data_IF_458659686052
#
_entry.id   IF_458659686052
#
_cell.length_a   1.000
_cell.length_b   1.000
_cell.length_c   1.000
_cell.angle_alpha   90.00
_cell.angle_beta   90.00
_cell.angle_gamma   90.00
#
_symmetry.space_group_name_H-M   'P 1'
#
loop_
_entity.id
_entity.type
_entity.pdbx_description
1 polymer ?
#
# COMPACT_ATOMS: atom_id res chain seq x y z
N UNK A 1 -3.67 -43.87 -35.13
CA UNK A 1 -2.88 -43.00 -34.50
C UNK A 1 -3.01 -41.48 -34.57
N UNK A 2 -4.02 -41.10 -35.23
CA UNK A 2 -3.84 -39.33 -35.65
C UNK A 2 -5.13 -39.37 -34.50
N UNK A 3 -5.85 -39.75 -33.96
CA UNK A 3 -7.06 -39.51 -33.24
C UNK A 3 -6.40 -39.42 -31.72
N UNK A 4 -5.35 -39.88 -31.01
CA UNK A 4 -4.49 -39.83 -30.02
C UNK A 4 -3.70 -38.39 -30.33
N UNK A 5 -3.35 -38.28 -31.31
CA UNK A 5 -2.31 -36.94 -31.28
C UNK A 5 -2.79 -35.76 -31.39
N UNK A 6 -4.14 -35.58 -31.33
CA UNK A 6 -5.19 -34.47 -31.07
C UNK A 6 -5.14 -33.74 -29.60
N UNK A 7 -5.37 -34.64 -28.97
CA UNK A 7 -5.54 -34.46 -27.70
C UNK A 7 -3.93 -33.63 -26.95
N UNK A 8 -2.65 -35.00 -27.42
CA UNK A 8 -2.05 -34.79 -27.40
C UNK A 8 -1.10 -33.20 -27.03
N UNK A 9 -1.51 -33.01 -28.12
CA UNK A 9 -0.98 -31.61 -29.13
C UNK A 9 -1.86 -30.17 -28.11
N UNK A 10 -3.27 -30.36 -28.06
CA UNK A 10 -3.83 -29.40 -27.25
C UNK A 10 -3.38 -29.60 -25.83
N UNK A 11 -3.19 -30.62 -25.20
CA UNK A 11 -2.63 -30.32 -23.52
C UNK A 11 -1.50 -30.20 -23.67
N UNK A 12 -0.54 -30.25 -24.69
CA UNK A 12 1.11 -29.77 -24.82
C UNK A 12 1.27 -27.78 -24.90
N UNK A 13 -0.15 -27.30 -25.42
CA UNK A 13 -0.07 -26.27 -25.96
C UNK A 13 -0.81 -25.72 -24.75
N UNK A 14 -1.76 -25.60 -23.77
CA UNK A 14 -2.10 -25.68 -22.72
C UNK A 14 -0.74 -25.59 -21.51
N UNK A 15 -1.04 -26.79 -21.58
CA UNK A 15 0.37 -26.84 -20.83
C UNK A 15 1.59 -26.01 -20.69
N UNK A 16 1.88 -25.35 -21.86
CA UNK A 16 2.60 -24.28 -22.22
C UNK A 16 2.41 -22.85 -22.28
N UNK A 17 1.04 -22.65 -22.57
CA UNK A 17 0.48 -21.45 -22.19
C UNK A 17 0.73 -21.07 -20.66
N UNK A 18 -0.12 -22.37 -19.89
CA UNK A 18 0.14 -22.29 -18.23
C UNK A 18 1.24 -21.66 -17.76
N UNK A 19 2.61 -22.40 -18.24
CA UNK A 19 3.79 -22.05 -17.87
C UNK A 19 3.95 -21.02 -18.23
N UNK A 20 3.55 -20.28 -19.14
CA UNK A 20 3.85 -18.79 -19.52
C UNK A 20 2.89 -18.08 -18.69
N UNK A 21 1.72 -18.16 -19.25
CA UNK A 21 0.79 -17.44 -17.83
C UNK A 21 1.00 -17.31 -16.37
N UNK A 22 2.08 -18.05 -15.69
CA UNK A 22 2.50 -18.15 -14.06
C UNK A 22 3.73 -17.41 -14.17
N UNK A 23 4.37 -17.22 -15.47
CA UNK A 23 5.95 -16.68 -15.22
C UNK A 23 5.10 -14.86 -14.77
N UNK A 24 4.14 -14.49 -15.04
CA UNK A 24 3.48 -12.70 -14.85
C UNK A 24 3.38 -12.89 -13.46
N UNK A 25 3.82 -11.53 -13.01
CA UNK A 25 3.46 -11.59 -11.68
C UNK A 25 2.23 -10.42 -11.90
N UNK A 26 1.34 -11.37 -11.09
CA UNK A 26 -0.08 -11.02 -11.15
C UNK A 26 -0.48 -9.60 -10.28
N UNK A 27 0.71 -9.43 -9.07
CA UNK A 27 0.75 -8.02 -8.28
C UNK A 27 1.58 -7.03 -9.02
N UNK A 28 1.80 -7.02 -10.46
CA UNK A 28 2.19 -5.76 -11.02
C UNK A 28 0.76 -5.70 -12.11
N UNK A 29 0.32 -4.77 -10.73
CA UNK A 29 -0.69 -4.31 -11.48
C UNK A 29 -0.68 -2.25 -11.43
N UNK A 30 0.00 -2.16 -13.04
CA UNK A 30 0.08 -0.52 -12.78
C UNK A 30 -0.89 0.59 -12.63
N UNK A 31 -1.11 1.03 -11.00
CA UNK A 31 -2.08 2.01 -10.61
C UNK A 31 -2.20 3.23 -11.75
N UNK A 32 -3.64 3.45 -12.24
CA UNK A 32 -4.23 4.08 -13.17
C UNK A 32 -3.74 5.84 -12.46
N UNK A 33 -3.54 6.12 -10.77
CA UNK A 33 -3.13 6.90 -10.33
C UNK A 33 -1.75 7.47 -9.49
N UNK A 34 -0.59 6.80 -10.44
CA UNK A 34 0.52 7.30 -11.00
C UNK A 34 0.80 8.40 -11.57
N UNK A 35 1.30 9.50 -10.84
CA UNK A 35 2.02 10.56 -11.51
C UNK A 35 0.23 11.23 -11.48
N UNK A 36 -0.51 11.12 -10.68
CA UNK A 36 -1.77 11.90 -10.67
C UNK A 36 -1.92 12.58 -9.12
N UNK A 37 -2.67 13.68 -9.18
CA UNK A 37 -3.21 13.71 -7.59
C UNK A 37 -3.96 12.63 -6.94
N UNK A 38 -2.77 12.54 -5.77
CA UNK A 38 -4.11 11.54 -4.72
C UNK A 38 -5.38 12.12 -4.47
N UNK A 39 -6.21 10.77 -4.08
CA UNK A 39 -7.81 11.25 -4.50
C UNK A 39 -7.65 11.69 -2.84
N UNK A 40 -9.06 13.47 -2.98
CA UNK A 40 -9.05 13.91 -1.88
C UNK A 40 -9.95 13.16 -0.96
N UNK A 41 -9.95 13.58 -0.08
CA UNK A 41 -10.59 12.88 1.16
C UNK A 41 -10.41 13.83 2.79
N UNK A 42 -11.61 13.05 3.62
CA UNK A 42 -11.38 14.07 4.78
C UNK A 42 -12.10 12.91 5.78
N UNK A 43 -11.63 12.42 6.42
CA UNK A 43 -11.76 11.08 7.46
C UNK A 43 -11.35 11.53 8.72
N UNK A 44 -11.88 11.26 9.94
CA UNK A 44 -12.15 10.95 11.60
C UNK A 44 -10.76 10.60 10.91
N UNK A 45 -10.14 11.03 12.32
CA UNK A 45 -8.49 10.18 12.80
C UNK A 45 -8.93 9.06 14.11
N UNK A 46 -8.23 7.86 13.60
CA UNK A 46 -8.57 6.71 14.43
C UNK A 46 -8.46 6.61 15.73
N UNK A 47 -7.70 7.51 16.70
CA UNK A 47 -7.57 8.26 17.87
C UNK A 47 -8.30 9.38 18.48
N UNK A 48 -8.51 9.75 17.91
CA UNK A 48 -9.25 11.41 17.78
C UNK A 48 -10.45 11.47 17.18
N UNK A 49 -11.80 10.77 17.16
CA UNK A 49 -12.82 10.98 16.47
C UNK A 49 -13.85 12.00 15.94
N UNK A 50 -13.26 12.88 16.96
CA UNK A 50 -13.82 14.55 17.35
C UNK A 50 -12.84 15.50 16.08
N UNK A 51 -11.57 15.11 15.28
CA UNK A 51 -10.72 15.82 14.75
C UNK A 51 -11.06 14.44 13.56
N UNK A 52 -10.50 15.49 12.15
CA UNK A 52 -10.36 14.93 11.27
C UNK A 52 -8.82 15.03 10.43
N UNK A 53 -8.74 14.00 9.51
CA UNK A 53 -7.39 14.35 8.69
C UNK A 53 -7.87 14.18 7.26
N UNK A 54 -6.99 15.33 6.37
CA UNK A 54 -7.45 15.13 5.17
C UNK A 54 -6.40 15.55 4.08
N UNK A 55 -6.18 15.17 3.12
CA UNK A 55 -5.14 14.87 2.29
C UNK A 55 -4.05 15.75 2.09
N UNK A 56 -4.33 17.41 1.61
CA UNK A 56 -4.07 18.55 2.49
C UNK A 56 -3.00 18.52 3.30
N UNK A 57 -3.39 17.73 4.50
CA UNK A 57 -2.47 17.72 5.89
C UNK A 57 -1.01 17.00 5.37
N UNK A 58 -1.00 16.48 4.32
CA UNK A 58 -0.32 15.71 4.01
C UNK A 58 0.83 15.83 3.22
N UNK A 59 0.61 17.43 2.44
CA UNK A 59 1.47 18.49 1.50
C UNK A 59 2.41 18.86 1.69
N UNK A 60 3.30 19.31 1.54
CA UNK A 60 4.60 20.03 1.64
C UNK A 60 5.54 19.23 2.41
N UNK A 61 5.64 17.93 2.61
CA UNK A 61 6.31 17.00 2.52
C UNK A 61 6.46 15.79 2.17
N UNK A 62 7.51 15.01 1.50
CA UNK A 62 7.39 13.18 0.95
C UNK A 62 6.38 13.03 2.07
N UNK A 63 5.45 11.48 1.83
CA UNK A 63 4.95 11.23 2.57
C UNK A 63 3.90 10.06 2.06
N UNK A 64 3.92 8.90 3.00
CA UNK A 64 3.79 7.70 2.96
C UNK A 64 2.55 7.08 3.27
N UNK A 65 1.10 6.47 2.54
CA UNK A 65 0.09 6.34 3.36
C UNK A 65 -0.13 4.66 2.75
N UNK A 66 0.51 4.47 4.05
CA UNK A 66 -0.10 2.06 4.13
C UNK A 66 -1.44 2.61 4.85
N UNK A 67 -1.82 1.38 3.90
CA UNK A 67 -3.59 1.03 4.04
C UNK A 67 -3.34 -0.14 4.45
N UNK A 68 -4.12 -0.21 5.71
CA UNK A 68 -3.97 -1.55 7.03
C UNK A 68 -5.69 -1.88 7.82
N UNK A 69 -5.34 -2.69 8.24
CA UNK A 69 -6.53 -3.14 9.11
C UNK A 69 -6.04 -4.10 10.32
N UNK A 70 -7.02 -4.43 11.56
CA UNK A 70 -6.14 -5.06 12.56
C UNK A 70 -6.69 -6.65 12.66
N UNK A 71 -8.03 -6.75 11.52
CA UNK A 71 -8.11 -8.17 10.61
C UNK A 71 -7.02 -9.13 9.64
N UNK A 72 -6.12 -8.28 9.63
CA UNK A 72 -5.25 -8.35 7.76
C UNK A 72 -4.06 -8.97 8.74
N UNK A 73 -3.72 -9.81 8.49
CA UNK A 73 -2.64 -11.10 9.05
C UNK A 73 -1.31 -10.51 8.44
N UNK A 74 -1.34 -10.04 6.87
CA UNK A 74 0.07 -9.69 6.29
C UNK A 74 0.20 -8.27 6.85
N UNK A 75 -0.43 -7.48 6.91
CA UNK A 75 -0.43 -6.19 7.53
C UNK A 75 0.48 -6.20 9.05
N UNK A 76 0.51 -7.63 9.76
CA UNK A 76 1.20 -8.00 10.83
C UNK A 76 2.66 -8.29 10.52
N UNK A 77 2.85 -8.74 9.34
CA UNK A 77 4.32 -8.96 8.56
C UNK A 77 5.33 -7.93 8.83
N UNK A 78 4.58 -6.94 7.53
CA UNK A 78 5.16 -5.53 7.77
C UNK A 78 5.21 -4.56 8.63
N UNK A 79 4.50 -4.61 9.75
CA UNK A 79 4.06 -3.91 10.54
C UNK A 79 6.25 -3.50 11.97
N UNK A 80 6.28 -4.60 11.67
CA UNK A 80 7.88 -4.60 12.68
C UNK A 80 8.65 -3.39 11.66
N UNK A 81 8.58 -3.65 10.58
CA UNK A 81 9.75 -2.94 9.47
C UNK A 81 9.02 -1.81 9.42
N UNK A 82 7.80 -1.23 9.31
CA UNK A 82 7.00 0.29 9.40
C UNK A 82 7.86 0.72 10.57
N UNK A 83 7.86 -0.34 11.87
CA UNK A 83 8.17 0.64 12.87
C UNK A 83 9.39 0.74 13.59
N UNK A 84 10.43 0.24 12.43
CA UNK A 84 11.55 0.26 12.68
C UNK A 84 12.01 1.69 11.84
N UNK A 85 11.54 1.24 10.53
CA UNK A 85 11.58 2.78 9.54
C UNK A 85 11.94 3.93 9.61
N UNK A 86 10.05 4.21 10.54
CA UNK A 86 9.81 5.02 10.69
C UNK A 86 10.15 5.72 11.71
N UNK A 87 10.69 5.18 12.71
CA UNK A 87 11.45 5.41 14.01
C UNK A 87 13.05 6.24 13.32
N UNK A 88 13.71 5.30 12.82
CA UNK A 88 15.15 5.64 12.54
C UNK A 88 15.02 6.36 11.39
N UNK A 89 14.33 6.73 10.53
CA UNK A 89 14.04 7.77 9.01
C UNK A 89 13.39 9.11 9.19
N UNK A 90 12.61 9.22 10.37
CA UNK A 90 11.63 9.61 10.78
C UNK A 90 10.47 10.55 9.42
N UNK A 91 10.40 9.15 8.92
CA UNK A 91 9.62 8.86 7.43
C UNK A 91 8.03 10.16 8.41
N UNK A 92 7.39 11.08 7.23
CA UNK A 92 6.02 11.27 7.28
C UNK A 92 5.02 9.72 7.11
N UNK A 93 5.10 8.79 7.71
CA UNK A 93 3.95 7.72 7.22
C UNK A 93 2.50 8.01 8.05
N UNK A 94 1.88 8.22 7.26
CA UNK A 94 -0.08 7.96 7.26
C UNK A 94 -0.80 7.05 7.61
N UNK A 95 -1.17 6.21 8.14
CA UNK A 95 -2.30 4.98 8.15
C UNK A 95 -3.86 5.27 7.37
N UNK A 96 -4.16 4.46 6.46
CA UNK A 96 -5.72 4.39 6.23
C UNK A 96 -6.20 3.09 6.43
N UNK A 97 -6.48 3.32 8.14
CA UNK A 97 -7.09 2.06 8.55
C UNK A 97 -8.58 1.89 7.63
N UNK A 98 -8.55 0.24 7.79
CA UNK A 98 -9.53 0.20 6.50
C UNK A 98 -10.81 -0.82 6.56
N UNK A 99 -11.76 -0.53 6.54
CA UNK A 99 -12.72 -1.67 6.42
C UNK A 99 -12.60 -2.22 7.98
N UNK A 100 -12.28 -1.51 9.39
CA UNK A 100 -11.90 -1.71 10.49
C UNK A 100 -12.83 -1.67 11.42
N UNK A 101 -13.13 -2.56 12.92
CA UNK A 101 -14.21 -2.01 13.97
C UNK A 101 -12.50 -0.91 14.71
N UNK A 102 -13.17 0.64 15.07
CA UNK A 102 -12.58 1.24 15.84
C UNK A 102 -11.43 0.57 16.99
N UNK A 103 -12.16 -0.30 17.47
CA UNK A 103 -11.65 -1.08 18.95
C UNK A 103 -10.54 -1.59 18.51
N UNK A 104 -10.53 -2.55 17.73
CA UNK A 104 -9.98 -3.42 17.42
C UNK A 104 -8.48 -3.19 16.89
N UNK A 105 -8.33 -1.71 15.94
CA UNK A 105 -7.66 -1.04 15.56
C UNK A 105 -6.74 -0.70 16.35
N UNK A 106 -7.69 0.18 17.83
CA UNK A 106 -6.54 0.98 18.26
C UNK A 106 -5.84 -0.56 19.52
N UNK A 107 -6.27 -1.46 19.51
CA UNK A 107 -5.93 -2.10 19.97
C UNK A 107 -4.84 -2.99 19.72
N UNK A 108 -4.78 -3.61 18.35
CA UNK A 108 -3.96 -3.44 17.85
C UNK A 108 -2.61 -2.94 17.53
N UNK A 109 -2.65 -1.72 17.37
CA UNK A 109 -1.52 -0.41 17.33
C UNK A 109 -0.99 -0.61 19.32
N UNK A 110 -1.76 -0.52 20.21
CA UNK A 110 -1.42 -0.73 21.50
C UNK A 110 -0.54 -1.67 21.37
N UNK A 111 -0.90 -3.15 21.10
CA UNK A 111 -0.05 -4.25 21.29
C UNK A 111 1.29 -4.37 20.16
N UNK A 112 1.05 -3.68 19.01
CA UNK A 112 2.23 -3.97 18.20
C UNK A 112 3.13 -2.26 17.82
N UNK A 113 2.86 -1.15 18.39
CA UNK A 113 3.46 -0.19 18.57
C UNK A 113 2.47 0.55 17.51
N UNK A 114 2.81 1.90 17.29
CA UNK A 114 2.42 2.88 16.15
C UNK A 114 3.13 3.58 15.30
N UNK A 115 3.50 2.81 13.81
CA UNK A 115 4.65 4.07 13.34
C UNK A 115 3.87 5.15 12.62
N UNK A 116 2.85 5.13 12.83
CA UNK A 116 1.64 6.20 11.38
C UNK A 116 1.72 7.66 12.76
N UNK A 117 2.13 9.19 11.84
CA UNK A 117 1.58 10.18 12.55
C UNK A 117 0.36 9.99 12.64
N UNK A 118 -0.62 10.37 11.85
CA UNK A 118 -2.02 10.03 12.55
C UNK A 118 -2.46 8.55 11.47
N UNK A 119 -3.68 8.21 11.94
CA UNK A 119 -4.47 6.77 10.78
C UNK A 119 -5.51 8.15 10.18
N UNK A 120 -5.95 7.96 9.57
CA UNK A 120 -7.15 8.05 8.95
C UNK A 120 -8.13 6.97 9.24
N UNK A 121 -9.39 6.99 9.67
CA UNK A 121 -10.44 5.87 9.41
C UNK A 121 -11.18 5.44 8.62
N UNK A 122 -10.93 4.57 7.72
CA UNK A 122 -11.91 4.40 6.51
C UNK A 122 -13.06 3.45 6.89
N UNK A 123 -13.92 3.41 7.87
CA UNK A 123 -14.95 2.74 8.38
C UNK A 123 -15.36 1.92 7.19
N UNK A 124 -15.67 2.40 6.65
CA UNK A 124 -16.94 1.69 5.78
C UNK A 124 -15.97 1.30 4.13
N UNK A 125 -14.83 2.49 4.27
CA UNK A 125 -13.55 1.79 2.71
C UNK A 125 -13.93 2.30 1.60
N UNK A 126 -14.30 3.41 1.99
CA UNK A 126 -15.31 4.24 0.51
C UNK A 126 -13.58 5.07 0.11
N UNK A 127 -12.66 5.76 0.93
CA UNK A 127 -11.40 6.32 0.63
C UNK A 127 -10.22 5.07 -0.41
N UNK A 128 -10.62 3.96 0.43
CA UNK A 128 -9.77 3.01 0.12
C UNK A 128 -9.91 2.41 -1.44
N UNK A 129 -11.55 2.54 -1.59
CA UNK A 129 -12.27 2.34 -3.08
C UNK A 129 -11.75 3.61 -4.24
N UNK A 130 -11.39 4.59 -3.76
CA UNK A 130 -10.86 5.89 -4.54
C UNK A 130 -9.70 5.36 -4.89
N UNK A 131 -8.48 5.27 -3.98
CA UNK A 131 -7.33 4.69 -4.19
C UNK A 131 -7.24 4.23 -4.88
N UNK A 132 -7.97 3.02 -5.42
CA UNK A 132 -7.67 1.66 -5.95
C UNK A 132 -6.94 0.88 -5.17
N UNK A 133 -7.47 0.34 -3.94
CA UNK A 133 -7.03 -1.06 -3.48
C UNK A 133 -7.43 -1.95 -3.69
N UNK A 134 -7.21 -2.70 -4.04
CA UNK A 134 -7.52 -4.02 -4.06
C UNK A 134 -7.34 -5.32 -2.66
N UNK A 135 -6.78 -4.35 -1.87
CA UNK A 135 -6.63 -5.47 -0.62
C UNK A 135 -5.60 -5.02 0.56
N UNK A 136 -5.50 -5.41 1.45
CA UNK A 136 -4.74 -4.44 2.40
C UNK A 136 -3.48 -6.16 3.06
N UNK A 137 -2.09 -5.35 3.10
CA UNK A 137 -1.74 -3.77 3.13
C UNK A 137 -1.05 -3.53 1.54
N UNK A 138 -1.42 -2.00 1.64
CA UNK A 138 -0.81 -1.16 0.39
C UNK A 138 -0.12 -0.09 0.87
N UNK A 139 0.75 0.08 -0.14
CA UNK A 139 1.45 1.53 0.25
C UNK A 139 1.43 2.22 -0.69
N UNK A 140 0.95 3.55 -0.60
CA UNK A 140 1.60 4.65 -1.52
C UNK A 140 2.39 6.06 -1.08
N UNK A 141 3.60 6.13 -2.24
CA UNK A 141 4.40 7.02 -1.60
C UNK A 141 3.98 8.37 -2.19
N UNK A 142 3.52 9.39 -1.88
CA UNK A 142 3.17 10.91 -1.99
C UNK A 142 4.30 12.27 -2.04
N UNK A 143 4.60 12.74 -3.28
CA UNK A 143 5.19 13.90 -3.25
C UNK A 143 4.79 14.95 -2.36
N UNK A 144 5.80 16.07 -2.10
CA UNK A 144 5.52 16.99 -1.47
C UNK A 144 4.25 17.87 -2.02
N UNK A 145 3.55 17.57 -3.34
CA UNK A 145 2.63 18.22 -3.47
C UNK A 145 1.41 17.78 -3.88
N UNK A 146 1.73 16.17 -3.32
CA UNK A 146 0.19 15.48 -2.96
C UNK A 146 -0.16 14.49 -3.92
N UNK A 147 1.38 14.26 -4.77
CA UNK A 147 1.29 13.55 -6.65
C UNK A 147 1.79 12.13 -5.91
N UNK A 148 0.84 11.41 -6.38
CA UNK A 148 0.97 9.78 -5.69
C UNK A 148 2.37 9.28 -6.74
N UNK A 149 3.71 8.87 -6.29
CA UNK A 149 4.90 8.38 -7.21
C UNK A 149 4.94 7.16 -7.09
N UNK A 150 4.33 6.18 -6.64
CA UNK A 150 4.58 4.77 -6.23
C UNK A 150 3.61 4.02 -5.35
N UNK A 151 2.99 2.91 -5.67
CA UNK A 151 1.59 2.48 -4.97
C UNK A 151 2.85 0.95 -4.73
N UNK A 152 2.78 0.44 -3.69
CA UNK A 152 3.13 -1.18 -3.43
C UNK A 152 1.95 -1.53 -3.03
N UNK A 153 2.32 -2.66 -3.77
CA UNK A 153 0.70 -3.97 -3.07
C UNK A 153 1.20 -5.43 -2.82
N UNK A 154 0.59 -5.40 -1.36
CA UNK A 154 0.98 -6.37 -0.40
C UNK A 154 2.53 -6.17 0.85
N UNK A 155 2.42 -7.03 1.75
CA UNK A 155 3.21 -6.77 2.74
C UNK A 155 4.69 -6.18 2.34
N UNK A 156 5.20 -5.30 2.45
CA UNK A 156 6.50 -4.75 2.01
C UNK A 156 7.45 -5.35 3.21
N UNK A 157 8.29 -6.31 2.68
CA UNK A 157 9.54 -6.54 3.35
C UNK A 157 11.17 -5.60 3.32
N UNK A 158 12.23 -6.02 4.47
CA UNK A 158 12.88 -4.93 4.71
C UNK A 158 14.05 -4.76 3.29
N UNK A 159 14.18 -5.66 2.23
CA UNK A 159 14.99 -5.64 0.88
C UNK A 159 14.02 -4.76 0.33
N UNK A 160 12.83 -4.73 -0.08
CA UNK A 160 11.87 -3.83 -0.44
C UNK A 160 12.07 -2.32 0.17
N UNK A 161 11.77 -2.39 1.12
CA UNK A 161 11.64 -0.75 1.65
C UNK A 161 12.78 -0.38 1.56
N UNK A 162 14.23 -1.05 1.47
CA UNK A 162 15.63 -0.45 1.29
C UNK A 162 15.64 -0.11 0.49
N UNK A 163 15.36 -1.25 -1.08
CA UNK A 163 15.97 -0.92 -2.32
C UNK A 163 15.30 0.02 -2.65
N UNK A 164 13.67 -0.27 -2.81
CA UNK A 164 12.92 0.49 -3.82
C UNK A 164 12.34 1.65 -2.98
N UNK A 165 11.40 2.04 -2.26
CA UNK A 165 10.70 3.03 -1.51
C UNK A 165 12.33 4.15 -0.67
N UNK A 166 12.90 3.65 -0.39
CA UNK A 166 14.54 4.91 0.46
C UNK A 166 14.61 5.35 -0.24
N UNK A 167 15.66 4.76 -1.30
CA UNK A 167 15.80 5.48 -2.84
C UNK A 167 14.86 6.57 -3.25
N UNK A 168 13.63 6.30 -3.51
CA UNK A 168 12.88 7.07 -4.13
C UNK A 168 12.37 7.95 -2.73
N UNK A 169 11.82 7.97 -1.57
CA UNK A 169 11.85 8.90 -0.91
C UNK A 169 13.15 9.93 -0.68
N UNK A 170 14.07 9.68 -0.75
CA UNK A 170 15.28 10.54 -1.23
C UNK A 170 15.47 11.63 -2.02
N UNK A 171 14.91 10.41 -3.34
CA UNK A 171 14.73 11.37 -4.65
C UNK A 171 13.79 12.69 -4.81
N UNK A 172 12.69 12.19 -3.67
CA UNK A 172 11.45 13.09 -3.94
C UNK A 172 11.87 13.97 -3.08
N UNK A 173 12.87 13.91 -1.50
CA UNK A 173 13.16 15.08 -0.75
C UNK A 173 14.05 16.01 -1.62
N UNK A 174 14.71 15.74 -2.72
CA UNK A 174 15.74 16.41 -3.17
C UNK A 174 14.87 16.95 -4.20
N UNK A 175 13.97 16.90 -4.86
CA UNK A 175 13.14 17.30 -5.59
C UNK A 175 13.70 17.30 -7.37
N UNK A 176 14.49 15.87 -7.61
CA UNK A 176 14.88 15.77 -8.41
C UNK A 176 13.80 14.59 -9.16
N UNK A 177 12.60 14.69 -8.75
CA UNK A 177 11.67 13.79 -9.61
C UNK A 177 11.08 14.83 -10.88
N UNK A 178 11.45 13.97 -12.28
CA UNK A 178 10.95 14.95 -13.51
C UNK A 178 9.07 14.86 -13.21
#
# INVERSE_FOLDING_TARGET
>A
MMRYLFPLVIFAGLTTLFIFGLQNDPRYVPSPLINKAAPEFTLPILHKPNQNININDLKGKVSLINVWASWCAACRIEHPILNNYTKKYQLNLYGLNYKDKRSHALEWLENLGNPYIESAYDEIGAVGIDYGVYGVPETFVLDKKGIIRYKHIGPIDDEQFSSIIMPLITQLKQDQYP
#
